data_IF_024014756413
#
_entry.id   IF_024014756413
#
_cell.length_a   1.000
_cell.length_b   1.000
_cell.length_c   1.000
_cell.angle_alpha   90.00
_cell.angle_beta   90.00
_cell.angle_gamma   90.00
#
_symmetry.space_group_name_H-M   'P 1'
#
loop_
_entity.id
_entity.type
_entity.pdbx_description
1 polymer ?
#
# COMPACT_ATOMS: atom_id res chain seq x y z
N UNK A 1 -9.47 -2.30 -7.70
CA UNK A 1 -7.67 -2.84 -6.90
C UNK A 1 -6.87 -3.54 -7.78
N UNK A 2 -7.18 -4.54 -8.24
CA UNK A 2 -5.91 -5.32 -9.14
C UNK A 2 -5.23 -3.97 -10.13
N UNK A 3 -6.03 -3.81 -10.85
CA UNK A 3 -5.92 -3.02 -12.05
C UNK A 3 -5.04 -1.30 -11.64
N UNK A 4 -5.13 -1.04 -9.99
CA UNK A 4 -4.19 -0.22 -9.92
C UNK A 4 -3.11 -0.96 -9.65
N UNK A 5 -2.72 -1.67 -8.62
CA UNK A 5 -1.63 -2.74 -8.45
C UNK A 5 -0.81 -2.60 -9.86
N UNK A 6 -1.36 -3.40 -10.89
CA UNK A 6 -0.73 -3.53 -11.76
C UNK A 6 -0.68 -1.68 -12.59
N UNK A 7 -1.03 -0.71 -12.65
CA UNK A 7 -0.76 0.30 -13.23
C UNK A 7 0.37 1.12 -12.69
N UNK A 8 0.37 0.38 -11.29
CA UNK A 8 1.80 1.32 -10.21
C UNK A 8 2.88 0.78 -10.80
N UNK A 9 3.33 0.00 -11.00
CA UNK A 9 4.67 -0.41 -11.78
C UNK A 9 4.96 -0.20 -13.12
N UNK A 10 5.71 0.77 -13.28
CA UNK A 10 6.69 0.79 -14.37
C UNK A 10 7.03 -0.78 -14.81
N UNK A 11 7.18 -1.49 -16.23
CA UNK A 11 7.96 -2.34 -16.65
C UNK A 11 8.85 -2.68 -15.98
N UNK A 12 9.45 -1.50 -16.16
CA UNK A 12 11.20 -1.60 -16.03
C UNK A 12 11.66 -2.01 -14.64
N UNK A 13 11.05 -1.34 -13.69
CA UNK A 13 11.10 -1.52 -11.98
C UNK A 13 10.57 -3.49 -11.48
N UNK A 14 9.36 -3.84 -12.12
CA UNK A 14 9.09 -4.98 -11.92
C UNK A 14 10.01 -5.96 -11.16
N UNK A 15 10.88 -6.06 -11.83
CA UNK A 15 12.07 -7.25 -11.02
C UNK A 15 13.07 -6.42 -10.13
N UNK A 16 12.33 -5.40 -9.52
CA UNK A 16 13.04 -5.47 -8.10
C UNK A 16 11.88 -4.65 -6.87
N UNK A 17 10.70 -4.37 -7.29
CA UNK A 17 9.64 -3.49 -6.50
C UNK A 17 8.64 -3.72 -7.26
N UNK A 18 7.54 -4.61 -6.19
CA UNK A 18 6.11 -5.29 -6.93
C UNK A 18 5.48 -4.61 -5.82
N UNK A 19 4.44 -3.72 -5.89
CA UNK A 19 2.80 -3.61 -5.00
C UNK A 19 1.89 -4.43 -5.35
N UNK A 20 1.43 -5.14 -3.97
CA UNK A 20 0.48 -6.35 -4.14
C UNK A 20 -0.14 -5.81 -3.12
N UNK A 21 -1.72 -6.15 -3.59
CA UNK A 21 -2.27 -5.66 -2.30
C UNK A 21 -3.37 -6.99 -1.63
N UNK A 22 -3.52 -7.34 -0.56
CA UNK A 22 -3.96 -8.18 0.16
C UNK A 22 -5.15 -7.56 0.74
N UNK A 23 -6.13 -8.45 0.21
CA UNK A 23 -7.35 -8.05 0.46
C UNK A 23 -8.49 -9.15 1.23
N UNK A 24 -9.12 -8.14 2.41
CA UNK A 24 -9.24 -9.17 3.47
C UNK A 24 -10.88 -8.29 3.70
N UNK A 25 -12.31 -9.17 4.57
CA UNK A 25 -13.31 -8.90 4.44
C UNK A 25 -14.05 -7.28 4.55
N UNK A 26 -12.77 -6.50 5.31
CA UNK A 26 -12.84 -5.33 5.88
C UNK A 26 -11.99 -4.27 5.40
N UNK A 27 -10.66 -4.66 5.14
CA UNK A 27 -9.65 -3.84 4.67
C UNK A 27 -8.50 -4.65 3.58
N UNK A 28 -8.26 -3.47 3.14
CA UNK A 28 -7.32 -4.04 1.67
C UNK A 28 -5.84 -3.62 2.92
N UNK A 29 -4.81 -4.31 2.18
CA UNK A 29 -3.38 -4.07 2.74
C UNK A 29 -2.66 -3.91 1.56
N UNK A 30 -1.92 -2.91 1.51
CA UNK A 30 -0.89 -2.38 0.00
C UNK A 30 0.57 -2.69 0.76
N UNK A 31 1.10 -3.78 0.24
CA UNK A 31 2.24 -4.77 0.37
C UNK A 31 2.87 -4.08 -0.48
N UNK A 32 4.69 -3.47 -0.26
CA UNK A 32 5.73 -3.36 -1.11
C UNK A 32 6.91 -4.93 -1.07
N UNK A 33 6.49 -5.48 -2.09
CA UNK A 33 7.06 -6.47 -2.31
C UNK A 33 9.06 -5.94 -2.93
N UNK A 34 9.64 -6.61 -2.03
CA UNK A 34 11.17 -6.06 -2.80
C UNK A 34 12.14 -7.03 -2.96
N UNK A 35 12.62 -7.43 -4.02
CA UNK A 35 13.60 -8.11 -4.46
C UNK A 35 14.94 -8.52 -3.72
N UNK A 36 14.99 -9.55 -3.44
CA UNK A 36 16.43 -9.64 -2.93
C UNK A 36 17.63 -8.85 -3.55
N UNK A 37 17.91 -8.21 -2.47
CA UNK A 37 19.24 -7.36 -2.68
C UNK A 37 20.71 -8.24 -3.70
N UNK A 38 20.43 -9.01 -3.44
CA UNK A 38 21.51 -10.39 -3.69
C UNK A 38 21.29 -11.49 -3.73
N UNK A 39 20.77 -11.82 -5.20
CA UNK A 39 20.41 -13.64 -5.49
C UNK A 39 20.92 -14.56 -4.35
N UNK A 40 22.29 -14.53 -4.04
CA UNK A 40 23.02 -15.24 -3.39
C UNK A 40 22.47 -15.35 -1.72
N UNK A 41 21.97 -14.62 -1.54
CA UNK A 41 21.42 -13.89 0.34
C UNK A 41 19.90 -14.86 0.38
N UNK A 42 19.55 -15.25 -0.82
CA UNK A 42 18.16 -16.31 -0.91
C UNK A 42 17.18 -15.70 -2.38
N UNK A 43 16.21 -16.34 -2.66
CA UNK A 43 15.40 -16.06 -3.10
C UNK A 43 13.89 -15.47 -2.78
N UNK A 44 13.86 -15.32 -2.00
CA UNK A 44 12.69 -14.37 -1.04
C UNK A 44 12.76 -13.22 -0.89
N UNK A 45 11.21 -13.00 -1.46
CA UNK A 45 11.06 -11.61 -1.84
C UNK A 45 10.44 -11.13 -0.45
N UNK A 46 11.15 -9.79 0.66
CA UNK A 46 10.87 -9.52 1.26
C UNK A 46 9.22 -8.61 1.17
N UNK A 47 8.58 -8.78 1.64
CA UNK A 47 6.78 -8.44 1.79
C UNK A 47 7.06 -7.51 2.78
N UNK A 48 7.00 -6.61 2.70
CA UNK A 48 6.53 -4.82 3.84
C UNK A 48 4.87 -4.05 3.66
N UNK A 49 4.00 -4.45 4.41
CA UNK A 49 3.14 -3.45 4.61
C UNK A 49 3.34 -2.31 4.65
N UNK A 50 2.50 -1.23 4.10
CA UNK A 50 3.07 0.18 3.70
C UNK A 50 2.13 1.00 4.26
N UNK A 51 0.94 0.40 3.66
CA UNK A 51 -0.70 1.39 4.01
C UNK A 51 -1.67 -0.07 4.06
N UNK A 52 -2.41 0.45 4.96
CA UNK A 52 -3.96 -0.20 5.02
C UNK A 52 -4.90 0.58 4.64
N UNK A 53 -6.19 0.32 4.14
CA UNK A 53 -7.37 0.71 3.45
C UNK A 53 -8.18 0.28 4.12
N UNK A 54 -9.28 0.48 5.19
CA UNK A 54 -10.25 -0.26 6.44
C UNK A 54 -11.32 0.25 6.22
N UNK A 55 -12.48 -0.37 5.77
CA UNK A 55 -13.42 -0.63 5.05
C UNK A 55 -14.80 -0.18 6.45
N UNK A 56 -15.58 0.81 6.82
CA UNK A 56 -15.83 1.17 7.50
C UNK A 56 -17.68 1.07 6.91
N UNK A 57 -17.93 -0.34 7.18
CA UNK A 57 -19.48 -0.97 6.73
C UNK A 57 -20.85 0.06 6.77
N UNK A 58 -20.92 0.60 7.45
CA UNK A 58 -21.88 1.45 8.85
C UNK A 58 -21.93 2.75 7.38
N UNK A 59 -20.73 3.70 7.40
CA UNK A 59 -20.85 4.82 6.15
C UNK A 59 -20.44 4.50 5.06
N UNK A 60 -19.97 3.17 4.30
CA UNK A 60 -19.61 3.04 3.24
C UNK A 60 -18.32 3.94 2.32
N UNK A 61 -17.38 4.02 3.69
CA UNK A 61 -16.13 5.26 3.53
C UNK A 61 -14.77 4.31 3.85
N UNK A 62 -13.94 4.35 2.87
CA UNK A 62 -12.59 3.67 3.27
C UNK A 62 -11.89 5.18 4.36
N UNK A 63 -10.88 4.58 4.50
CA UNK A 63 -9.72 5.15 5.83
C UNK A 63 -8.59 4.68 5.15
N UNK A 64 -7.69 5.88 5.14
CA UNK A 64 -6.32 5.39 4.46
C UNK A 64 -5.53 5.46 6.60
N UNK A 65 -4.77 4.16 6.51
CA UNK A 65 -3.21 3.85 7.24
C UNK A 65 -2.56 4.07 7.08
N UNK A 66 -1.12 4.75 7.78
CA UNK A 66 0.01 4.44 7.48
C UNK A 66 0.95 3.55 8.54
N UNK A 67 1.73 2.72 7.99
CA UNK A 67 2.58 2.08 9.13
C UNK A 67 3.73 2.69 9.93
N UNK A 68 3.33 3.02 10.70
CA UNK A 68 4.65 3.33 11.73
C UNK A 68 5.81 2.68 11.94
N UNK A 69 6.70 3.35 12.34
CA UNK A 69 8.49 2.59 12.57
C UNK A 69 7.90 1.34 13.71
N UNK A 70 6.93 1.03 14.79
CA UNK A 70 6.44 0.56 15.62
C UNK A 70 5.96 -1.52 14.60
N UNK A 71 5.55 -0.96 13.34
CA UNK A 71 4.63 -1.85 12.49
C UNK A 71 2.84 -1.47 12.97
N UNK A 72 2.89 -0.68 13.76
CA UNK A 72 1.06 -0.27 13.79
C UNK A 72 0.76 0.99 12.78
N UNK A 73 -0.46 0.35 12.51
CA UNK A 73 -1.47 1.09 11.27
C UNK A 73 -1.96 2.54 12.23
N UNK A 74 -1.72 3.65 11.76
CA UNK A 74 -2.15 4.82 12.24
C UNK A 74 -3.31 5.33 11.18
N UNK A 75 -3.93 6.08 11.30
CA UNK A 75 -4.80 6.80 10.52
C UNK A 75 -4.50 8.05 10.15
N UNK A 76 -3.83 8.05 8.51
CA UNK A 76 -3.62 8.84 7.76
C UNK A 76 -4.87 10.16 7.63
N UNK A 77 -3.96 11.43 8.17
CA UNK A 77 -4.92 12.47 8.49
C UNK A 77 -5.53 13.68 7.25
N UNK A 78 -4.11 13.94 6.52
CA UNK A 78 -4.59 14.43 5.64
C UNK A 78 -4.88 14.06 4.39
N UNK A 79 -5.64 12.86 4.45
CA UNK A 79 -7.10 12.70 3.12
C UNK A 79 -8.16 12.05 4.40
N UNK A 80 -9.46 12.63 4.23
CA UNK A 80 -10.35 12.56 4.86
C UNK A 80 -10.93 10.90 4.76
N UNK A 81 -11.86 10.35 5.22
CA UNK A 81 -12.55 9.06 4.82
C UNK A 81 -13.54 9.36 3.55
N UNK A 82 -12.79 8.46 2.56
CA UNK A 82 -14.24 9.15 1.19
C UNK A 82 -14.59 7.45 0.69
N UNK A 83 -15.71 7.34 0.18
CA UNK A 83 -16.38 6.34 -0.73
C UNK A 83 -15.78 5.84 -1.55
N UNK A 84 -14.82 6.72 -2.45
CA UNK A 84 -14.07 6.84 -3.55
C UNK A 84 -12.21 6.35 -2.98
N UNK A 85 -12.36 4.50 -3.29
CA UNK A 85 -10.62 4.59 -2.79
C UNK A 85 -9.61 4.63 -3.60
N UNK A 86 -10.15 5.16 -5.20
CA UNK A 86 -9.20 5.70 -5.64
C UNK A 86 -8.18 7.37 -5.33
N UNK A 87 -9.47 7.87 -4.79
CA UNK A 87 -8.70 9.57 -3.95
C UNK A 87 -7.56 8.86 -2.69
N UNK A 88 -7.63 7.83 -2.44
CA UNK A 88 -6.86 7.40 -1.06
C UNK A 88 -5.74 6.76 -1.88
N UNK A 89 -5.53 6.08 -3.02
CA UNK A 89 -4.51 5.27 -3.87
C UNK A 89 -3.93 6.25 -4.87
N UNK A 90 -4.17 7.18 -5.12
CA UNK A 90 -4.16 8.51 -5.32
C UNK A 90 -3.00 9.44 -4.70
N UNK A 91 -2.98 9.47 -3.33
CA UNK A 91 -2.73 10.23 -2.63
C UNK A 91 -1.26 9.12 -1.96
N UNK A 92 -1.66 8.06 -1.57
CA UNK A 92 -0.76 6.93 -1.52
C UNK A 92 0.30 6.96 -2.75
N UNK A 93 -0.15 7.28 -4.28
CA UNK A 93 0.93 7.65 -5.08
C UNK A 93 1.47 8.41 -4.95
N UNK A 94 1.09 9.82 -4.59
CA UNK A 94 2.12 10.94 -4.52
C UNK A 94 2.76 11.14 -3.37
N UNK A 95 2.55 10.25 -2.27
CA UNK A 95 3.33 10.38 -0.94
C UNK A 95 3.78 11.46 -0.73
N UNK A 96 3.14 12.85 -0.31
CA UNK A 96 3.82 13.86 -0.49
C UNK A 96 4.28 14.26 1.10
N UNK A 97 4.40 13.25 2.09
CA UNK A 97 4.82 12.86 2.86
C UNK A 97 5.94 12.05 3.15
N UNK A 98 6.32 11.66 2.24
CA UNK A 98 7.12 10.19 1.73
C UNK A 98 7.28 9.22 3.37
N UNK A 99 6.60 8.99 4.01
CA UNK A 99 5.98 8.07 4.35
C UNK A 99 5.57 6.54 3.86
N UNK A 100 5.21 6.70 3.05
CA UNK A 100 4.81 5.19 2.33
C UNK A 100 5.80 4.55 1.48
N UNK A 101 6.67 4.99 0.93
CA UNK A 101 7.90 4.81 0.02
C UNK A 101 9.01 5.03 0.69
N UNK A 102 9.43 5.92 1.69
CA UNK A 102 10.40 6.53 1.83
C UNK A 102 11.59 4.89 2.95
#
# INVERSE_FOLDING_TARGET
MRRWCDQRVPERVRDQVRIECEEADRHLTIVECRAPWRVELGSEWTRVPVARLGHTRTTGTWTLYYRERTLRFRRYDLVPPTTNVGELLDELDRDPTAIFWG
#
